data_IF_764460940562
#
_entry.id   IF_764460940562
#
_cell.length_a   1.000
_cell.length_b   1.000
_cell.length_c   1.000
_cell.angle_alpha   90.00
_cell.angle_beta   90.00
_cell.angle_gamma   90.00
#
_symmetry.space_group_name_H-M   'P 1'
#
loop_
_entity.id
_entity.type
_entity.pdbx_description
1 polymer ?
#
# COMPACT_ATOMS: atom_id res chain seq x y z
N UNK A 1 6.39 67.08 -13.50
CA UNK A 1 5.32 67.75 -14.53
C UNK A 1 5.20 67.15 -15.74
N UNK A 2 3.82 66.52 -16.15
CA UNK A 2 3.70 65.96 -17.30
C UNK A 2 4.16 66.20 -18.41
N UNK A 3 4.21 65.12 -19.63
CA UNK A 3 3.28 65.12 -20.49
C UNK A 3 3.27 63.56 -21.10
N UNK A 4 2.41 63.06 -21.22
CA UNK A 4 1.75 61.74 -22.24
C UNK A 4 2.70 61.58 -23.57
N UNK A 5 2.74 60.76 -24.35
CA UNK A 5 2.57 60.87 -25.57
C UNK A 5 2.41 59.16 -26.32
N UNK A 6 1.03 59.20 -26.41
CA UNK A 6 0.04 57.94 -26.97
C UNK A 6 0.19 57.58 -28.17
N UNK A 7 0.80 56.80 -28.87
CA UNK A 7 0.47 56.81 -30.15
C UNK A 7 -0.57 55.78 -30.73
N UNK A 8 -1.10 55.98 -31.38
CA UNK A 8 -2.71 54.58 -31.86
C UNK A 8 -1.88 53.96 -33.48
N UNK A 9 -1.72 52.68 -33.89
CA UNK A 9 -2.63 51.99 -34.80
C UNK A 9 -2.12 50.60 -35.28
N UNK A 10 -3.27 49.95 -35.66
CA UNK A 10 -3.40 48.51 -35.87
C UNK A 10 -4.59 48.18 -36.21
N UNK A 11 -5.30 48.35 -37.07
CA UNK A 11 -5.81 47.50 -37.64
C UNK A 11 -6.46 46.56 -38.40
N UNK A 12 -7.09 45.42 -38.56
CA UNK A 12 -7.32 44.43 -39.95
C UNK A 12 -7.25 43.39 -39.12
N UNK A 13 -8.09 42.31 -39.66
CA UNK A 13 -9.08 42.50 -40.46
C UNK A 13 -10.79 40.93 -40.02
N UNK A 14 -11.29 40.90 -40.77
CA UNK A 14 -12.92 40.20 -41.25
C UNK A 14 -12.13 38.61 -41.17
N UNK A 15 -12.74 37.26 -41.46
CA UNK A 15 -13.86 37.02 -41.17
C UNK A 15 -14.05 35.57 -41.19
N UNK A 16 -15.31 35.05 -41.39
CA UNK A 16 -15.72 34.08 -41.85
C UNK A 16 -15.65 32.53 -40.91
N UNK A 17 -16.85 32.10 -40.59
CA UNK A 17 -17.95 31.31 -40.83
C UNK A 17 -18.29 30.09 -41.10
N UNK A 18 -19.37 29.70 -40.38
CA UNK A 18 -20.67 28.10 -40.54
C UNK A 18 -20.03 26.86 -40.15
N UNK A 19 -21.30 26.88 -39.43
CA UNK A 19 -21.87 25.55 -39.87
C UNK A 19 -21.91 24.09 -39.22
N UNK A 20 -22.39 23.75 -38.49
CA UNK A 20 -22.90 22.74 -37.80
C UNK A 20 -23.02 21.25 -39.00
N UNK A 21 -23.02 20.02 -39.15
CA UNK A 21 -24.31 19.23 -38.63
C UNK A 21 -24.13 18.62 -37.96
N UNK A 22 -25.78 18.03 -37.43
CA UNK A 22 -26.02 16.67 -36.64
C UNK A 22 -26.25 15.65 -37.73
N UNK A 23 -25.69 14.59 -37.31
CA UNK A 23 -26.50 13.01 -37.76
C UNK A 23 -26.47 12.09 -36.32
N UNK A 24 -27.77 11.60 -35.91
CA UNK A 24 -28.00 10.50 -35.56
C UNK A 24 -28.03 9.64 -36.37
N UNK A 25 -28.40 8.34 -35.42
CA UNK A 25 -28.35 6.77 -35.77
C UNK A 25 -27.01 6.12 -35.38
N UNK A 26 -26.93 4.71 -34.59
CA UNK A 26 -28.25 3.98 -34.10
C UNK A 26 -27.84 2.96 -34.01
N UNK A 27 -27.64 2.12 -33.30
CA UNK A 27 -27.42 0.83 -32.70
C UNK A 27 -26.37 0.49 -31.59
N UNK A 28 -27.17 -0.62 -30.79
CA UNK A 28 -27.85 -1.53 -30.79
C UNK A 28 -26.65 -2.64 -30.60
N UNK A 29 -25.93 -3.26 -30.03
CA UNK A 29 -25.65 -4.13 -29.03
C UNK A 29 -26.13 -4.66 -27.57
N UNK A 30 -26.93 -5.41 -27.74
CA UNK A 30 -27.19 -6.36 -26.54
C UNK A 30 -26.38 -6.96 -26.37
N UNK A 31 -25.46 -6.88 -25.16
CA UNK A 31 -24.66 -7.40 -24.67
C UNK A 31 -25.27 -8.13 -23.27
N UNK A 32 -25.53 -9.37 -23.14
CA UNK A 32 -26.02 -9.73 -22.46
C UNK A 32 -25.27 -10.30 -20.88
N UNK A 33 -25.74 -8.80 -19.60
CA UNK A 33 -25.73 -9.27 -18.32
C UNK A 33 -26.04 -10.22 -17.78
N UNK A 34 -25.21 -11.98 -18.14
CA UNK A 34 -25.70 -12.68 -17.14
C UNK A 34 -25.25 -12.02 -16.02
N UNK A 35 -26.42 -12.02 -15.35
CA UNK A 35 -26.12 -12.04 -13.50
C UNK A 35 -26.66 -13.32 -13.20
N UNK A 36 -25.97 -13.88 -13.30
CA UNK A 36 -26.31 -15.34 -12.19
C UNK A 36 -25.02 -15.59 -11.66
N UNK A 37 -24.85 -15.44 -10.23
CA UNK A 37 -25.48 -16.03 -9.58
C UNK A 37 -24.23 -17.01 -8.59
N UNK A 38 -24.53 -16.98 -7.57
CA UNK A 38 -23.43 -17.08 -6.15
C UNK A 38 -22.65 -16.04 -6.03
N UNK A 39 -23.05 -14.98 -4.93
CA UNK A 39 -21.69 -13.82 -4.11
C UNK A 39 -20.87 -15.33 -3.37
N UNK A 40 -20.09 -15.87 -3.67
CA UNK A 40 -19.17 -16.31 -2.87
C UNK A 40 -19.06 -16.10 -1.73
N UNK A 41 -19.21 -17.03 -0.52
CA UNK A 41 -18.68 -16.29 0.83
C UNK A 41 -17.61 -14.72 1.13
N UNK A 42 -16.36 -15.43 -0.34
CA UNK A 42 -15.11 -15.20 -0.31
C UNK A 42 -15.19 -13.66 -0.36
N UNK A 43 -16.60 -12.79 -0.88
CA UNK A 43 -16.93 -11.39 -1.21
C UNK A 43 -17.05 -10.53 0.00
N UNK A 44 -16.60 -10.57 1.27
CA UNK A 44 -17.37 -9.53 2.51
C UNK A 44 -15.85 -9.45 3.37
N UNK A 45 -14.92 -9.18 2.70
CA UNK A 45 -13.57 -9.10 3.03
C UNK A 45 -13.42 -7.05 2.95
N UNK A 46 -12.53 -6.35 4.06
CA UNK A 46 -11.73 -5.42 4.08
C UNK A 46 -10.36 -5.16 4.63
N UNK A 47 -9.43 -4.90 4.19
CA UNK A 47 -8.38 -4.16 4.47
C UNK A 47 -8.07 -3.09 4.73
N UNK A 48 -7.98 -2.28 5.92
CA UNK A 48 -7.75 -0.89 6.44
C UNK A 48 -6.19 -0.74 7.20
N UNK A 49 -5.82 -0.10 5.87
CA UNK A 49 -4.38 0.47 6.13
C UNK A 49 -3.97 1.88 6.22
N UNK A 50 -2.87 2.57 7.00
CA UNK A 50 -2.78 3.97 7.19
C UNK A 50 -2.40 4.88 5.96
N UNK A 51 -1.66 3.94 5.52
CA UNK A 51 -1.35 5.01 4.14
C UNK A 51 -1.13 4.38 2.59
N UNK A 52 -0.86 4.91 1.65
CA UNK A 52 -1.36 4.23 0.02
C UNK A 52 0.19 3.82 0.08
N UNK A 53 1.39 4.16 0.82
CA UNK A 53 2.52 3.50 0.54
C UNK A 53 2.21 2.08 1.24
N UNK A 54 1.71 2.14 1.89
CA UNK A 54 1.65 0.36 2.93
C UNK A 54 0.97 -0.51 2.33
N UNK A 55 -0.10 0.33 1.50
CA UNK A 55 -1.15 -0.99 0.49
C UNK A 55 0.30 -1.15 -0.79
N UNK A 56 0.87 -0.19 -1.01
CA UNK A 56 2.01 -0.72 -2.42
C UNK A 56 2.90 -1.76 -1.79
N UNK A 57 3.47 -1.46 -0.58
CA UNK A 57 4.43 -2.65 -0.06
C UNK A 57 3.86 -3.75 0.15
N UNK A 58 2.49 -3.84 0.88
CA UNK A 58 1.97 -4.94 1.45
C UNK A 58 2.01 -5.78 -0.29
N UNK A 59 1.26 -4.69 -1.05
CA UNK A 59 0.64 -5.37 -2.34
C UNK A 59 1.60 -6.13 -2.94
N UNK A 60 3.38 -5.61 -3.15
CA UNK A 60 4.21 -6.01 -3.57
C UNK A 60 4.90 -6.99 -2.81
N UNK A 61 5.03 -7.12 -1.78
CA UNK A 61 5.31 -8.89 -1.28
C UNK A 61 4.37 -9.59 -1.19
N UNK A 62 3.04 -9.24 -1.06
CA UNK A 62 1.71 -10.32 -1.56
C UNK A 62 2.02 -10.96 -3.38
N UNK A 63 2.60 -9.75 -3.90
CA UNK A 63 2.86 -10.56 -5.55
C UNK A 63 4.05 -11.60 -5.17
N UNK A 64 4.76 -11.82 -4.11
CA UNK A 64 5.91 -12.74 -4.33
C UNK A 64 5.44 -13.62 -3.54
N UNK A 65 4.46 -14.40 -2.37
CA UNK A 65 3.95 -15.23 -1.97
C UNK A 65 3.36 -16.08 -2.60
N UNK A 66 1.65 -15.12 -3.04
CA UNK A 66 0.51 -15.83 -3.65
C UNK A 66 0.02 -14.35 -4.46
N UNK A 67 -0.02 -14.21 -5.72
CA UNK A 67 -0.48 -13.39 -6.91
C UNK A 67 -2.10 -13.05 -6.00
N UNK A 68 -3.16 -14.59 -5.97
CA UNK A 68 -4.39 -13.90 -5.61
C UNK A 68 -4.50 -13.02 -3.84
N UNK A 69 -3.66 -13.15 -2.85
CA UNK A 69 -3.47 -12.30 -1.82
C UNK A 69 -3.52 -10.52 -2.62
N UNK A 70 -1.93 -10.87 -3.00
CA UNK A 70 -1.94 -8.98 -4.37
C UNK A 70 -3.34 -8.84 -4.24
N UNK A 71 -4.17 -9.46 -5.34
CA UNK A 71 -5.16 -8.68 -5.96
C UNK A 71 -6.15 -8.37 -5.13
N UNK A 72 -6.46 -9.10 -3.77
CA UNK A 72 -7.29 -9.18 -2.69
C UNK A 72 -6.78 -7.74 -2.29
N UNK A 73 -5.36 -7.37 -2.27
CA UNK A 73 -5.10 -6.17 -1.19
C UNK A 73 -5.68 -4.92 -2.08
N UNK A 74 -4.98 -5.14 -3.19
CA UNK A 74 -5.87 -4.17 -4.39
C UNK A 74 -7.01 -3.60 -4.48
N UNK A 75 -7.87 -4.88 -4.56
CA UNK A 75 -9.51 -4.69 -4.86
C UNK A 75 -10.07 -4.03 -3.45
N UNK A 76 -8.93 -4.34 -1.96
CA UNK A 76 -10.08 -4.22 -0.85
C UNK A 76 -9.69 -3.80 0.12
N UNK A 77 -8.21 -2.78 -0.06
CA UNK A 77 -7.92 -2.15 0.47
C UNK A 77 -8.62 -0.24 1.16
N UNK A 78 -8.52 -0.02 2.19
CA UNK A 78 -9.26 1.49 2.45
C UNK A 78 -8.15 1.73 2.75
N UNK A 79 -7.26 3.04 2.83
CA UNK A 79 -6.73 3.87 2.81
C UNK A 79 -7.12 4.97 3.87
N UNK A 80 -7.05 4.67 4.99
CA UNK A 80 -7.45 5.62 6.28
C UNK A 80 -6.54 6.79 6.51
N UNK A 81 -5.87 7.54 6.00
CA UNK A 81 -5.02 8.88 5.54
C UNK A 81 -4.44 8.81 7.16
N UNK A 82 -3.67 8.27 7.98
CA UNK A 82 -2.99 7.86 9.14
C UNK A 82 -3.25 7.05 10.21
N UNK A 83 -3.22 6.85 11.34
CA UNK A 83 -3.69 6.36 12.23
C UNK A 83 -4.79 6.48 12.79
N UNK A 84 -6.37 5.85 12.28
CA UNK A 84 -7.21 6.51 12.48
C UNK A 84 -8.29 4.96 12.42
N UNK A 85 -8.01 4.12 13.60
CA UNK A 85 -8.81 3.08 14.13
C UNK A 85 -10.34 3.18 14.13
N UNK A 86 -10.60 4.40 14.83
CA UNK A 86 -12.32 4.64 14.57
C UNK A 86 -12.76 4.88 13.44
N UNK A 87 -12.16 5.55 12.10
CA UNK A 87 -12.77 5.24 10.95
C UNK A 87 -12.65 3.85 10.42
N UNK A 88 -11.89 3.42 10.20
CA UNK A 88 -12.33 2.04 10.27
C UNK A 88 -13.45 1.02 10.86
N UNK A 89 -13.73 1.12 12.19
CA UNK A 89 -14.65 0.64 12.82
C UNK A 89 -16.02 0.93 12.54
N UNK A 90 -16.32 2.10 12.15
CA UNK A 90 -17.25 3.23 11.48
C UNK A 90 -17.34 2.18 10.18
N UNK A 91 -16.33 2.79 9.69
CA UNK A 91 -16.61 2.04 7.69
C UNK A 91 -17.17 0.45 7.66
N UNK A 92 -16.38 -0.03 8.79
CA UNK A 92 -16.67 -1.54 8.66
C UNK A 92 -18.23 -1.59 9.22
N UNK A 93 -18.30 -0.97 10.22
CA UNK A 93 -20.05 -1.03 11.06
C UNK A 93 -20.69 -0.65 9.97
N UNK A 94 -20.76 0.79 8.88
CA UNK A 94 -21.40 1.11 7.84
C UNK A 94 -21.68 -0.56 6.32
N UNK A 95 -20.94 -1.12 6.32
CA UNK A 95 -20.83 -2.37 5.73
C UNK A 95 -21.24 -3.35 6.65
N UNK A 96 -22.01 -3.22 7.52
CA UNK A 96 -22.92 -4.51 7.98
C UNK A 96 -22.33 -5.17 9.22
N UNK A 97 -20.80 -4.97 9.24
CA UNK A 97 -20.18 -5.97 10.53
C UNK A 97 -20.16 -7.38 10.29
N UNK A 98 -19.82 -7.53 11.38
CA UNK A 98 -19.26 -9.15 11.66
C UNK A 98 -20.73 -10.03 11.29
N UNK A 99 -21.62 -9.11 12.01
CA UNK A 99 -23.14 -10.31 11.74
C UNK A 99 -23.66 -9.98 10.54
N UNK A 100 -23.12 -9.51 9.85
CA UNK A 100 -23.90 -9.52 8.04
C UNK A 100 -22.56 -10.21 7.46
N UNK A 101 -21.72 -11.24 7.83
CA UNK A 101 -20.43 -11.86 7.64
C UNK A 101 -19.15 -11.26 7.19
N UNK A 102 -18.97 -9.72 7.08
CA UNK A 102 -18.02 -9.08 6.93
C UNK A 102 -16.86 -9.94 7.94
N UNK A 103 -15.69 -9.96 7.43
CA UNK A 103 -14.14 -9.87 7.78
C UNK A 103 -13.20 -8.32 8.14
N UNK A 104 -13.04 -7.76 8.93
CA UNK A 104 -12.14 -6.45 8.36
C UNK A 104 -10.71 -7.17 9.17
N UNK A 105 -9.92 -6.47 8.55
CA UNK A 105 -8.36 -6.20 9.43
C UNK A 105 -7.76 -5.27 9.15
N UNK A 106 -7.34 -4.61 10.31
CA UNK A 106 -6.56 -3.32 10.45
C UNK A 106 -5.15 -3.28 10.62
N UNK A 107 -4.40 -2.82 9.86
CA UNK A 107 -3.09 -3.11 10.38
C UNK A 107 -2.25 -1.92 10.63
N UNK A 108 -1.81 -1.55 11.74
CA UNK A 108 -1.17 -0.33 12.40
C UNK A 108 0.50 -0.46 12.42
N UNK A 109 1.10 0.60 12.01
CA UNK A 109 2.51 0.99 12.43
C UNK A 109 2.68 0.63 14.45
N UNK A 110 3.37 0.40 14.58
CA UNK A 110 3.60 0.10 16.10
C UNK A 110 3.52 1.63 17.08
N UNK A 111 4.60 2.32 16.56
CA UNK A 111 4.55 3.70 16.66
C UNK A 111 4.58 4.23 18.32
N UNK A 112 5.92 4.68 18.94
CA UNK A 112 5.84 5.28 20.15
C UNK A 112 5.31 6.83 20.30
N UNK A 113 4.54 6.39 19.94
CA UNK A 113 3.15 7.65 20.60
C UNK A 113 3.22 7.62 22.16
N UNK A 114 3.84 9.14 22.53
CA UNK A 114 3.56 8.97 24.59
C UNK A 114 2.54 9.56 24.94
N UNK A 115 1.46 9.54 24.16
CA UNK A 115 0.07 9.91 24.38
C UNK A 115 -0.88 9.05 23.97
N UNK A 116 -1.69 8.77 24.39
CA UNK A 116 -3.66 7.86 23.46
C UNK A 116 -3.85 9.38 23.33
N UNK A 117 -4.16 9.81 21.97
CA UNK A 117 -5.01 10.48 21.15
C UNK A 117 -6.29 10.44 22.07
N UNK A 118 -7.14 11.44 22.87
CA UNK A 118 -8.46 11.18 23.37
C UNK A 118 -9.26 11.06 22.52
N UNK A 119 -9.28 10.52 21.03
CA UNK A 119 -10.27 10.38 20.14
C UNK A 119 -9.55 8.78 19.01
N UNK A 120 -8.91 7.86 19.37
CA UNK A 120 -8.34 6.74 19.22
C UNK A 120 -9.42 5.82 19.24
N UNK A 121 -9.81 4.93 19.29
CA UNK A 121 -10.83 3.87 19.74
C UNK A 121 -9.45 2.91 20.27
N UNK A 122 -9.92 2.89 21.35
CA UNK A 122 -9.01 1.65 22.15
C UNK A 122 -9.23 0.52 21.81
N UNK A 123 -7.82 -0.10 22.14
CA UNK A 123 -7.89 -1.50 21.69
C UNK A 123 -9.02 -2.67 22.30
N UNK A 124 -10.04 -2.43 23.09
CA UNK A 124 -10.85 -3.12 23.87
C UNK A 124 -12.31 -2.74 22.85
N UNK A 125 -12.24 -1.47 22.48
CA UNK A 125 -12.93 -0.97 21.20
C UNK A 125 -13.24 -1.75 20.18
N UNK A 126 -11.97 -2.12 19.81
CA UNK A 126 -12.35 -2.90 18.56
C UNK A 126 -12.28 -4.64 18.83
N UNK A 127 -11.59 -4.84 20.12
CA UNK A 127 -11.85 -5.97 20.08
C UNK A 127 -12.68 -6.57 20.76
N UNK A 128 -13.94 -5.42 20.86
CA UNK A 128 -15.37 -6.22 21.35
C UNK A 128 -16.29 -5.96 19.82
N UNK A 129 -16.04 -5.89 18.51
CA UNK A 129 -16.19 -5.82 17.00
C UNK A 129 -15.99 -6.85 16.69
N UNK A 130 -17.22 -7.61 16.70
CA UNK A 130 -16.91 -9.36 15.62
C UNK A 130 -16.60 -9.37 14.62
N UNK A 131 -15.44 -10.57 13.87
CA UNK A 131 -14.86 -10.08 12.67
C UNK A 131 -14.03 -9.16 12.51
N UNK A 132 -14.02 -8.19 13.06
CA UNK A 132 -13.01 -7.25 12.72
C UNK A 132 -11.74 -7.22 14.12
N UNK A 133 -10.62 -7.19 13.10
CA UNK A 133 -9.50 -7.61 13.34
C UNK A 133 -8.21 -6.58 13.71
N UNK A 134 -7.56 -6.15 14.66
CA UNK A 134 -6.62 -5.30 14.91
C UNK A 134 -4.67 -5.96 14.58
N UNK A 135 -3.99 -6.10 13.83
CA UNK A 135 -2.58 -6.35 13.41
C UNK A 135 -1.71 -4.75 13.63
N UNK A 136 -0.68 -4.94 14.66
CA UNK A 136 -0.18 -4.11 15.05
C UNK A 136 1.78 -4.60 14.96
N UNK A 137 2.35 -3.96 13.63
CA UNK A 137 3.61 -4.76 13.44
C UNK A 137 4.32 -4.50 14.66
N UNK A 138 5.17 -5.64 14.63
CA UNK A 138 6.22 -5.96 15.53
C UNK A 138 7.51 -5.11 16.08
N UNK A 139 8.23 -4.34 14.92
CA UNK A 139 8.95 -3.53 14.53
C UNK A 139 8.35 -2.00 14.25
N UNK A 140 8.84 -1.07 14.39
CA UNK A 140 8.57 -0.07 14.56
C UNK A 140 7.38 0.58 13.38
N UNK A 141 8.04 0.43 12.33
CA UNK A 141 6.77 0.70 11.04
C UNK A 141 7.21 -0.58 10.11
N UNK A 142 6.02 -0.23 9.15
CA UNK A 142 6.12 -1.18 7.61
C UNK A 142 7.43 -0.82 7.04
N UNK A 143 8.07 0.03 6.85
CA UNK A 143 9.27 0.31 6.61
C UNK A 143 10.84 -0.40 6.65
N UNK A 144 11.09 -0.88 8.63
CA UNK A 144 11.75 -1.77 9.02
C UNK A 144 11.50 -3.01 8.22
N UNK A 145 10.66 -3.43 7.93
CA UNK A 145 10.48 -4.66 7.19
C UNK A 145 11.67 -4.82 5.60
N UNK A 146 12.06 -3.07 5.39
CA UNK A 146 12.28 -3.38 3.75
C UNK A 146 13.44 -3.26 3.98
N UNK A 147 14.02 -3.40 5.45
CA UNK A 147 15.79 -3.25 5.61
C UNK A 147 16.53 -4.60 5.46
N UNK A 148 16.52 -5.02 4.38
CA UNK A 148 17.12 -6.68 4.13
C UNK A 148 18.27 -6.37 2.68
N UNK A 149 18.93 -6.68 3.66
CA UNK A 149 20.74 -6.29 3.47
C UNK A 149 21.05 -6.47 1.41
N UNK A 150 20.22 -8.27 1.40
CA UNK A 150 20.78 -8.70 0.66
C UNK A 150 19.74 -7.90 -1.19
N UNK A 151 18.23 -7.22 -0.58
CA UNK A 151 17.67 -6.55 -1.42
C UNK A 151 18.09 -5.28 -1.66
N UNK A 152 18.19 -4.57 -0.87
CA UNK A 152 19.20 -3.24 -0.66
C UNK A 152 20.12 -3.24 -1.65
N UNK A 153 21.20 -4.54 -1.98
CA UNK A 153 22.24 -4.66 -2.39
C UNK A 153 22.39 -4.90 -4.34
N UNK A 154 20.63 -5.35 -4.34
CA UNK A 154 20.41 -6.44 -5.61
C UNK A 154 19.78 -4.81 -6.07
N UNK A 155 19.42 -3.49 -6.02
CA UNK A 155 18.79 -2.77 -6.10
C UNK A 155 20.29 -1.41 -6.61
N UNK A 156 20.94 -1.36 -5.51
CA UNK A 156 22.29 -0.85 -5.63
C UNK A 156 23.48 -1.59 -6.80
N UNK A 157 23.45 -2.49 -7.38
CA UNK A 157 23.86 -3.02 -7.93
C UNK A 157 23.79 -2.56 -9.74
N UNK A 158 25.12 -1.11 -9.38
CA UNK A 158 24.89 -0.75 -10.96
C UNK A 158 24.88 0.86 -10.27
N UNK A 159 24.79 1.42 -9.13
CA UNK A 159 25.25 2.54 -8.60
C UNK A 159 26.47 2.64 -8.32
N UNK A 160 27.21 3.83 -8.49
CA UNK A 160 28.44 4.58 -7.82
C UNK A 160 28.13 4.47 -6.17
N UNK A 161 29.67 4.16 -5.07
CA UNK A 161 29.14 3.80 -3.86
C UNK A 161 29.18 2.67 -3.16
N UNK A 162 28.42 1.59 -3.71
CA UNK A 162 28.26 0.29 -3.14
C UNK A 162 29.13 -0.20 -1.89
N UNK A 163 30.33 0.12 -2.39
CA UNK A 163 31.86 0.04 -1.47
C UNK A 163 30.97 0.62 0.15
N UNK A 164 30.31 1.66 0.36
CA UNK A 164 30.04 2.25 1.69
C UNK A 164 28.94 1.73 2.23
N UNK A 165 27.87 0.99 1.32
CA UNK A 165 26.54 0.36 1.30
C UNK A 165 26.46 -0.77 2.81
N UNK A 166 27.59 -1.24 2.79
CA UNK A 166 27.66 -2.48 3.54
C UNK A 166 27.94 -2.05 5.01
N UNK A 167 28.72 -1.11 5.29
CA UNK A 167 28.52 -0.31 6.62
C UNK A 167 27.76 0.30 6.93
N UNK A 168 27.16 1.00 6.05
CA UNK A 168 26.09 1.83 6.26
C UNK A 168 24.50 1.16 6.32
N UNK A 169 24.41 0.16 5.99
CA UNK A 169 23.78 -0.89 6.43
C UNK A 169 24.04 -1.90 7.80
N UNK A 170 25.22 -2.01 8.09
CA UNK A 170 25.49 -2.63 9.25
C UNK A 170 25.15 -1.90 10.35
N UNK A 171 25.45 -0.12 10.30
CA UNK A 171 25.28 0.83 11.23
C UNK A 171 23.83 1.01 11.34
N UNK A 172 23.24 1.07 10.68
CA UNK A 172 21.83 1.13 10.37
C UNK A 172 20.80 0.12 10.88
N UNK A 173 21.15 -1.16 10.86
CA UNK A 173 20.95 -2.53 11.55
C UNK A 173 21.96 -3.12 12.82
N UNK A 174 21.93 -1.64 13.84
CA UNK A 174 22.62 -2.06 15.05
C UNK A 174 21.99 -2.79 15.78
N UNK A 175 22.75 -3.39 17.07
CA UNK A 175 22.12 -4.43 17.30
C UNK A 175 20.57 -4.26 18.38
N UNK A 176 19.75 -3.12 18.29
CA UNK A 176 18.72 -3.17 19.20
C UNK A 176 17.69 -3.38 17.80
N UNK A 177 18.21 -3.16 16.69
CA UNK A 177 17.35 -3.72 15.50
C UNK A 177 15.76 -2.34 15.46
N UNK A 178 16.57 -1.03 15.78
CA UNK A 178 15.16 -0.19 16.05
C UNK A 178 15.97 1.17 15.28
N UNK A 179 16.30 1.19 14.23
CA UNK A 179 17.01 2.05 13.58
C UNK A 179 15.63 2.88 12.80
N UNK A 180 15.70 3.90 12.39
CA UNK A 180 14.27 4.42 11.96
C UNK A 180 14.14 4.65 10.58
N UNK A 181 13.72 3.36 10.21
CA UNK A 181 13.84 3.03 8.61
C UNK A 181 13.51 4.61 7.96
N UNK A 182 12.31 5.12 8.07
CA UNK A 182 12.14 6.39 7.84
C UNK A 182 12.63 7.49 7.22
N UNK A 183 14.26 7.44 8.34
CA UNK A 183 15.11 8.27 8.04
C UNK A 183 15.98 7.85 6.93
N UNK A 184 16.45 6.43 7.04
CA UNK A 184 17.39 5.49 6.55
C UNK A 184 16.78 5.68 4.57
N UNK A 185 15.68 5.10 4.54
CA UNK A 185 14.80 5.25 3.64
C UNK A 185 14.41 6.56 3.00
N UNK A 186 13.79 7.36 3.95
CA UNK A 186 12.98 8.60 3.51
C UNK A 186 13.77 9.40 2.19
N UNK A 187 12.87 10.02 1.55
CA UNK A 187 13.46 11.15 0.50
C UNK A 187 14.71 11.96 1.32
N UNK A 188 16.23 12.06 0.68
CA UNK A 188 16.79 12.57 1.35
C UNK A 188 17.69 11.93 2.80
N UNK A 189 17.38 10.31 2.66
CA UNK A 189 17.77 9.58 3.88
C UNK A 189 19.08 9.28 3.84
N UNK A 190 19.94 8.63 4.66
CA UNK A 190 21.06 8.29 4.54
C UNK A 190 21.78 7.03 3.42
N UNK A 191 20.49 6.34 2.93
CA UNK A 191 20.18 5.20 2.18
C UNK A 191 20.57 6.55 0.75
N UNK A 192 19.73 7.36 -0.11
CA UNK A 192 19.35 7.61 -0.87
C UNK A 192 21.11 8.68 -0.95
N UNK A 193 21.59 9.14 -0.08
CA UNK A 193 22.73 10.24 -0.04
C UNK A 193 23.44 9.38 -0.46
N UNK A 194 23.88 7.84 0.46
CA UNK A 194 25.01 7.26 0.12
C UNK A 194 24.93 6.94 -1.75
N UNK A 195 23.46 6.84 -2.51
CA UNK A 195 23.82 6.00 -3.40
C UNK A 195 23.64 7.12 -4.83
N UNK A 196 23.40 8.93 -4.41
CA UNK A 196 22.96 9.35 -4.92
C UNK A 196 22.03 9.39 -5.65
N UNK A 197 20.97 9.04 -5.05
CA UNK A 197 19.71 8.62 -5.95
C UNK A 197 19.02 8.18 -4.82
N UNK A 198 17.22 8.85 -5.37
CA UNK A 198 16.19 8.16 -4.29
C UNK A 198 15.98 6.90 -4.63
N UNK A 199 15.92 5.83 -3.66
CA UNK A 199 15.16 4.61 -3.51
C UNK A 199 13.57 4.51 -2.50
N UNK A 200 12.79 4.32 -3.84
CA UNK A 200 11.34 3.87 -3.06
C UNK A 200 11.04 3.07 -2.54
N UNK A 201 10.52 2.86 -1.48
CA UNK A 201 10.23 1.90 -0.52
C UNK A 201 9.51 0.71 -1.57
N UNK A 202 8.78 0.60 -2.51
CA UNK A 202 7.93 -0.23 -3.39
C UNK A 202 9.18 -0.95 -4.26
N UNK A 203 10.02 -0.15 -4.95
CA UNK A 203 11.60 -0.76 -5.55
C UNK A 203 12.42 -1.61 -4.61
N UNK A 204 12.33 -1.28 -2.68
CA UNK A 204 12.79 -2.07 -2.29
C UNK A 204 12.02 -3.41 -1.68
N UNK A 205 11.06 -3.65 -1.90
CA UNK A 205 9.78 -3.88 -1.56
C UNK A 205 9.49 -4.95 -2.75
N UNK A 206 9.90 -4.78 -3.99
CA UNK A 206 10.14 -5.64 -5.43
C UNK A 206 11.52 -6.22 -4.95
N UNK A 207 12.56 -5.35 -5.23
CA UNK A 207 13.71 -6.55 -4.96
C UNK A 207 13.64 -7.49 -3.67
N UNK A 208 13.04 -7.55 -2.93
CA UNK A 208 13.09 -8.65 -2.18
C UNK A 208 12.78 -9.71 -2.48
N UNK A 209 13.30 -10.84 -2.01
CA UNK A 209 12.43 -12.77 -2.42
C UNK A 209 11.89 -13.00 -1.36
N UNK A 210 11.00 -13.93 -1.93
CA UNK A 210 9.60 -14.64 -0.90
C UNK A 210 10.17 -15.08 0.20
N UNK A 211 11.44 -15.79 0.45
CA UNK A 211 12.48 -16.59 1.21
C UNK A 211 13.38 -14.90 2.52
N UNK A 212 13.10 -14.25 2.01
CA UNK A 212 13.55 -12.84 2.76
C UNK A 212 12.92 -12.54 3.60
N UNK A 213 11.47 -12.34 3.19
CA UNK A 213 10.05 -11.42 4.32
C UNK A 213 10.23 -12.27 5.55
N UNK A 214 10.11 -11.05 6.46
CA UNK A 214 9.98 -11.69 7.86
C UNK A 214 9.10 -11.87 8.23
N UNK A 215 9.18 -12.89 9.20
CA UNK A 215 8.12 -13.60 10.26
C UNK A 215 6.60 -12.91 10.43
N UNK A 216 6.57 -11.45 10.58
CA UNK A 216 5.30 -10.68 11.06
C UNK A 216 4.77 -10.40 9.43
N UNK A 217 5.55 -10.26 8.35
CA UNK A 217 4.97 -10.20 7.25
C UNK A 217 4.46 -11.48 6.70
N UNK A 218 4.83 -12.05 6.53
CA UNK A 218 4.39 -13.62 6.57
C UNK A 218 2.39 -13.82 7.36
N UNK A 219 3.17 -13.82 8.56
CA UNK A 219 2.18 -14.02 9.04
C UNK A 219 0.31 -13.12 8.60
N UNK A 220 1.14 -11.92 8.61
CA UNK A 220 -0.08 -10.73 8.05
C UNK A 220 -0.61 -11.67 6.97
N UNK A 221 0.18 -11.63 5.92
CA UNK A 221 -0.34 -12.10 4.50
C UNK A 221 -1.18 -13.33 4.32
N UNK A 222 -0.43 -14.35 5.64
CA UNK A 222 -1.28 -15.42 5.83
C UNK A 222 -3.00 -14.85 5.86
N UNK A 223 -2.90 -14.14 7.44
CA UNK A 223 -4.19 -13.68 7.99
C UNK A 223 -5.07 -13.13 6.98
N UNK A 224 -4.58 -12.37 6.27
CA UNK A 224 -5.20 -11.61 4.69
C UNK A 224 -5.88 -12.93 3.74
N UNK A 225 -4.99 -14.12 3.42
CA UNK A 225 -5.22 -14.74 2.85
C UNK A 225 -6.68 -15.55 3.67
N UNK A 226 -6.03 -15.98 5.22
CA UNK A 226 -7.47 -16.49 5.49
C UNK A 226 -9.15 -15.89 5.25
N UNK A 227 -8.72 -14.56 5.87
CA UNK A 227 -9.48 -13.63 5.79
C UNK A 227 -10.82 -13.44 4.32
N UNK A 228 -10.18 -12.98 3.90
CA UNK A 228 -10.50 -13.30 2.19
C UNK A 228 -10.78 -14.59 1.74
N UNK A 229 -10.37 -15.53 2.28
CA UNK A 229 -11.14 -16.62 1.59
C UNK A 229 -9.89 -17.33 0.92
N UNK A 230 -8.90 -16.50 0.43
CA UNK A 230 -7.62 -17.37 -0.75
C UNK A 230 -7.06 -17.94 0.28
N UNK A 231 -6.84 -19.14 -0.29
CA UNK A 231 -5.97 -20.60 0.10
C UNK A 231 -4.60 -20.92 -0.53
N UNK A 232 -3.92 -20.01 0.67
CA UNK A 232 -2.75 -20.22 0.29
C UNK A 232 -2.04 -21.80 0.14
N UNK A 233 -1.26 -21.90 -1.06
CA UNK A 233 -0.71 -23.06 -1.46
C UNK A 233 -0.01 -23.54 -0.19
N UNK A 234 -0.37 -24.83 0.34
CA UNK A 234 0.55 -25.29 1.79
C UNK A 234 1.62 -25.92 1.37
N UNK A 235 2.53 -25.59 2.12
CA UNK A 235 3.75 -26.62 1.56
C UNK A 235 3.58 -28.01 1.30
N UNK A 236 4.20 -28.55 -0.13
CA UNK A 236 3.94 -29.66 -0.48
C UNK A 236 5.04 -30.11 0.27
N UNK A 237 4.45 -31.20 1.22
CA UNK A 237 5.89 -32.09 1.95
C UNK A 237 6.18 -33.16 0.93
N UNK A 238 6.80 -33.40 -0.17
CA UNK A 238 7.23 -34.50 -0.86
C UNK A 238 8.14 -35.44 0.21
N UNK A 239 7.63 -36.14 0.59
CA UNK A 239 8.58 -37.52 1.32
C UNK A 239 9.07 -38.48 0.01
N UNK A 240 10.25 -38.17 0.03
CA UNK A 240 11.01 -39.30 -0.98
C UNK A 240 11.00 -40.25 -0.25
N UNK A 241 10.73 -41.62 -0.78
CA UNK A 241 11.05 -43.28 0.04
C UNK A 241 12.06 -43.41 -0.90
N UNK A 242 13.23 -43.61 -0.13
CA UNK A 242 14.41 -44.33 -0.61
C UNK A 242 14.43 -45.71 -1.01
#
# INVERSE_FOLDING_TARGET
>A
MASDGKQRGGSGGRANASAKPSRSRGRGASGGRRSSGRGNGNDRFVLYVEGPRDREILETWARRVEPAVARCIEERTVIMGGRQPVRALEDFRKRGGGDSGWRGLIVLDRDHHPEPEATAASPEDLAGEPGLELFVWGLRHIESYLLVPSAIRRLAAGFEGVERLDSLIAAELGVDGQGHAKRFLGTGGSLSEALGTDLRAGEIARAMRADELHADVRVLLTRIGALSGVTLPQPEVVIRRS
#
